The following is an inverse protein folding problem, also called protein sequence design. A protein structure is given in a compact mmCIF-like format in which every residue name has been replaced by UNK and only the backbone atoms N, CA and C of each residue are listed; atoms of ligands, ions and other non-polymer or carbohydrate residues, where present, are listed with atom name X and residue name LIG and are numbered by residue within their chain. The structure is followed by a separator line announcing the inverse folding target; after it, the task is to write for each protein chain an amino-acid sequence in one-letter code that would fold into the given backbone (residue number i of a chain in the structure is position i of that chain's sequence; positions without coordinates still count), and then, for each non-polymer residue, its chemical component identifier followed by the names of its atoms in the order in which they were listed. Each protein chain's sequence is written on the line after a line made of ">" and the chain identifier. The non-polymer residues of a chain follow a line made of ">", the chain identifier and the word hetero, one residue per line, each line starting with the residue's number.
data_IF_490458234625
#
_entry.id   IF_490458234625
#
_cell.length_a   1.000
_cell.length_b   1.000
_cell.length_c   1.000
_cell.angle_alpha   90.00
_cell.angle_beta   90.00
_cell.angle_gamma   90.00
#
_symmetry.space_group_name_H-M   'P 1'
#
loop_
_entity.id
_entity.type
_entity.pdbx_description
1 polymer ?
#
# COMPACT_ATOMS: atom_id res chain seq x y z
N UNK A 1 20.25 -48.42 -11.66
CA UNK A 1 20.09 -47.80 -10.37
C UNK A 1 20.57 -46.59 -9.48
N UNK A 2 21.81 -46.46 -10.17
CA UNK A 2 22.67 -45.61 -9.35
C UNK A 2 22.57 -43.93 -9.34
N UNK A 3 22.14 -43.88 -11.33
CA UNK A 3 21.86 -42.40 -12.10
C UNK A 3 20.87 -41.87 -11.55
N UNK A 4 19.49 -42.43 -10.88
CA UNK A 4 18.44 -41.93 -11.24
C UNK A 4 18.57 -41.65 -9.66
N UNK A 5 19.13 -42.00 -8.55
CA UNK A 5 19.84 -41.27 -6.92
C UNK A 5 20.06 -40.25 -6.83
N UNK A 6 21.73 -39.83 -7.88
CA UNK A 6 21.85 -38.86 -8.15
C UNK A 6 20.92 -37.44 -8.77
N UNK A 7 20.42 -37.59 -10.05
CA UNK A 7 19.57 -36.88 -10.57
C UNK A 7 18.22 -36.45 -9.49
N UNK A 8 17.78 -37.28 -8.54
CA UNK A 8 17.21 -36.56 -7.39
C UNK A 8 17.31 -36.15 -6.38
N UNK A 9 18.52 -36.22 -5.71
CA UNK A 9 19.44 -36.08 -4.83
C UNK A 9 20.02 -33.98 -5.24
N UNK A 10 20.66 -34.13 -6.90
CA UNK A 10 21.01 -32.94 -7.37
C UNK A 10 19.92 -31.66 -7.29
N UNK A 11 18.66 -32.55 -7.80
CA UNK A 11 16.94 -31.47 -7.74
C UNK A 11 16.93 -30.99 -6.36
N UNK A 12 17.36 -31.81 -5.33
CA UNK A 12 16.62 -31.64 -3.86
C UNK A 12 17.82 -30.57 -3.44
N UNK A 13 19.24 -30.53 -3.76
CA UNK A 13 19.97 -29.55 -3.35
C UNK A 13 20.12 -28.02 -4.19
N UNK A 14 19.42 -28.45 -5.33
CA UNK A 14 18.64 -27.03 -6.29
C UNK A 14 17.41 -26.42 -5.32
N UNK A 15 16.94 -27.39 -5.13
CA UNK A 15 15.59 -26.64 -4.44
C UNK A 15 15.80 -26.04 -3.06
N UNK A 16 16.86 -26.66 -2.50
CA UNK A 16 16.81 -25.96 -0.84
C UNK A 16 17.73 -24.80 -0.97
N UNK A 17 18.59 -24.66 -1.71
CA UNK A 17 19.34 -23.77 -2.07
C UNK A 17 18.31 -22.50 -3.01
N UNK A 18 17.32 -22.71 -3.25
CA UNK A 18 16.76 -21.41 -4.41
C UNK A 18 15.47 -20.64 -3.26
N UNK A 19 15.95 -21.45 -2.34
CA UNK A 19 14.61 -21.35 -0.67
C UNK A 19 15.48 -20.31 0.52
N UNK A 20 16.35 -19.87 -0.30
CA UNK A 20 16.89 -18.36 0.63
C UNK A 20 15.93 -17.58 0.55
N UNK A 21 14.61 -16.96 1.01
CA UNK A 21 14.17 -15.86 1.10
C UNK A 21 15.06 -15.01 2.79
N UNK A 22 16.33 -14.50 2.30
CA UNK A 22 16.66 -13.39 3.11
C UNK A 22 16.14 -12.42 2.40
N UNK A 23 15.40 -12.57 4.26
CA UNK A 23 15.09 -11.27 4.94
C UNK A 23 16.15 -9.83 4.27
N UNK A 24 15.85 -9.19 3.28
CA UNK A 24 17.05 -7.83 3.39
C UNK A 24 16.17 -7.19 4.24
N UNK A 25 16.54 -6.22 5.21
CA UNK A 25 15.30 -5.29 5.81
C UNK A 25 15.50 -4.47 5.30
N UNK A 26 14.32 -4.06 4.56
CA UNK A 26 14.16 -3.07 4.11
C UNK A 26 14.21 -1.34 4.58
N UNK A 27 15.73 -1.04 4.54
CA UNK A 27 16.07 0.17 4.89
C UNK A 27 14.41 1.05 5.06
N UNK A 28 14.29 1.30 6.20
CA UNK A 28 12.47 2.15 6.93
C UNK A 28 13.01 3.52 5.91
N UNK A 29 12.48 4.26 5.80
CA UNK A 29 11.66 5.82 5.35
C UNK A 29 12.40 6.37 6.82
N UNK A 30 13.43 7.29 6.64
CA UNK A 30 13.28 7.75 8.31
C UNK A 30 11.66 8.58 8.40
N UNK A 31 11.46 8.24 9.99
CA UNK A 31 9.88 8.85 10.19
C UNK A 31 9.70 10.04 9.92
N UNK A 32 10.26 11.42 9.72
CA UNK A 32 9.63 12.60 9.12
C UNK A 32 9.40 12.20 7.18
N UNK A 33 9.95 11.68 6.60
CA UNK A 33 9.61 11.50 5.42
C UNK A 33 8.54 10.49 5.07
N UNK A 34 8.69 9.51 5.61
CA UNK A 34 7.22 8.49 5.95
C UNK A 34 5.76 8.91 6.09
N UNK A 35 6.24 10.10 7.43
CA UNK A 35 5.29 10.71 7.61
C UNK A 35 4.58 11.72 6.61
N UNK A 36 5.57 12.36 6.33
CA UNK A 36 4.80 12.84 5.58
C UNK A 36 4.07 12.52 3.56
N UNK A 37 4.89 11.28 3.74
CA UNK A 37 4.57 10.45 2.36
C UNK A 37 3.25 10.10 2.70
N UNK A 38 3.00 9.58 4.01
CA UNK A 38 1.70 8.62 4.37
C UNK A 38 0.10 10.20 4.31
N UNK A 39 0.69 10.92 4.78
CA UNK A 39 -0.35 12.13 5.21
C UNK A 39 -0.89 12.50 3.76
N UNK A 40 0.01 12.76 2.45
CA UNK A 40 -0.63 13.05 1.31
C UNK A 40 -1.26 11.87 0.50
N UNK A 41 -0.39 11.25 0.80
CA UNK A 41 -1.08 9.62 -0.02
C UNK A 41 -2.86 9.43 0.27
N UNK A 42 -2.82 9.27 1.76
CA UNK A 42 -4.60 9.24 2.34
C UNK A 42 -5.07 10.48 1.98
N UNK A 43 -4.72 11.48 2.34
CA UNK A 43 -5.70 12.85 1.64
C UNK A 43 -5.76 13.05 0.35
N UNK A 44 -5.60 12.33 -0.44
CA UNK A 44 -5.62 11.91 -2.20
C UNK A 44 -6.06 11.22 -2.53
N UNK A 45 -6.42 9.76 -1.96
CA UNK A 45 -7.43 8.45 -1.88
C UNK A 45 -8.66 9.14 -1.05
N UNK A 46 -8.84 9.91 -0.22
CA UNK A 46 -9.98 10.31 0.39
C UNK A 46 -11.02 11.27 -0.21
N UNK A 47 -9.95 12.56 -0.71
CA UNK A 47 -10.54 13.25 -1.76
C UNK A 47 -11.26 12.88 -2.79
N UNK A 48 -10.69 11.44 -3.54
CA UNK A 48 -11.40 10.82 -4.70
C UNK A 48 -12.34 10.14 -4.36
N UNK A 49 -12.28 9.44 -3.21
CA UNK A 49 -13.67 8.63 -2.30
C UNK A 49 -14.70 9.54 -2.33
N UNK A 50 -14.48 11.12 -1.73
CA UNK A 50 -15.25 12.22 -1.27
C UNK A 50 -16.21 12.20 -2.81
N UNK A 51 -15.34 12.49 -3.65
CA UNK A 51 -15.86 13.30 -5.30
C UNK A 51 -16.50 11.82 -5.90
N UNK A 52 -16.02 10.76 -5.47
CA UNK A 52 -16.67 9.44 -6.28
C UNK A 52 -18.05 9.25 -5.57
N UNK A 53 -18.07 8.90 -3.91
CA UNK A 53 -19.52 8.77 -3.02
C UNK A 53 -20.12 9.76 -3.49
N UNK A 54 -20.01 11.54 -3.83
CA UNK A 54 -21.01 12.30 -4.25
C UNK A 54 -21.95 11.61 -5.28
N UNK A 55 -21.11 10.43 -6.19
CA UNK A 55 -22.04 10.41 -7.93
C UNK A 55 -22.43 9.19 -7.94
N UNK A 56 -21.80 7.97 -6.58
CA UNK A 56 -21.78 6.34 -6.51
C UNK A 56 -22.28 6.40 -5.24
N UNK A 57 -22.64 7.38 -4.09
CA UNK A 57 -22.85 6.62 -2.84
C UNK A 57 -24.00 6.15 -2.80
N UNK A 58 -24.74 6.69 -2.99
CA UNK A 58 -26.37 7.13 -2.99
C UNK A 58 -26.83 5.75 -2.18
N UNK A 59 -26.40 4.61 -2.90
CA UNK A 59 -26.87 3.06 -2.10
C UNK A 59 -26.32 2.36 -1.09
N UNK A 60 -25.23 2.99 -0.68
CA UNK A 60 -24.08 2.48 -0.16
C UNK A 60 -24.73 3.33 1.92
N UNK A 61 -25.05 2.07 2.78
CA UNK A 61 -24.96 2.44 3.97
C UNK A 61 -23.55 3.10 4.75
N UNK A 62 -24.06 4.00 5.65
CA UNK A 62 -23.25 4.31 6.62
C UNK A 62 -21.65 3.25 6.88
N UNK A 63 -22.10 1.96 7.23
CA UNK A 63 -20.70 1.59 7.07
C UNK A 63 -20.23 1.13 5.96
N UNK A 64 -20.57 0.86 4.70
CA UNK A 64 -19.98 0.64 3.64
C UNK A 64 -19.17 1.69 3.49
N UNK A 65 -19.79 2.94 3.56
CA UNK A 65 -18.74 3.89 3.40
C UNK A 65 -17.68 4.21 4.28
N UNK A 66 -18.04 3.99 5.92
CA UNK A 66 -16.97 3.60 6.33
C UNK A 66 -15.22 2.61 5.90
N UNK A 67 -15.81 1.57 5.22
CA UNK A 67 -14.85 0.41 5.03
C UNK A 67 -14.57 1.02 3.89
N UNK A 68 -14.87 1.98 2.95
CA UNK A 68 -14.32 2.30 1.80
C UNK A 68 -13.09 3.48 2.15
N UNK A 69 -13.43 4.41 3.10
CA UNK A 69 -11.99 4.85 3.72
C UNK A 69 -11.14 3.85 4.17
N UNK A 70 -11.54 2.26 5.13
CA UNK A 70 -10.64 1.65 5.62
C UNK A 70 -9.99 1.19 4.29
N UNK A 71 -10.74 1.01 3.36
CA UNK A 71 -9.76 0.28 1.48
C UNK A 71 -8.77 1.24 1.55
N UNK A 72 -8.80 2.64 1.45
CA UNK A 72 -8.06 3.38 1.47
C UNK A 72 -6.51 3.15 1.94
N UNK A 73 -6.70 3.33 3.47
CA UNK A 73 -6.11 3.11 4.86
C UNK A 73 -4.76 1.74 4.26
N UNK A 74 -6.10 0.87 4.11
CA UNK A 74 -5.60 -0.96 3.70
C UNK A 74 -4.52 -0.53 2.53
N UNK A 75 -5.17 -0.28 1.48
CA UNK A 75 -4.35 0.15 0.33
C UNK A 75 -2.80 0.57 -0.10
N UNK A 76 -2.84 1.34 1.25
CA UNK A 76 -1.64 2.64 1.27
C UNK A 76 -1.04 1.15 1.78
N UNK A 77 -0.88 0.50 2.61
CA UNK A 77 -0.21 -0.60 3.50
C UNK A 77 0.21 -1.95 2.44
N UNK A 78 -0.60 -1.74 1.82
CA UNK A 78 -0.18 -3.35 0.34
C UNK A 78 0.64 -3.07 -0.36
N UNK A 79 0.50 -1.50 -0.96
CA UNK A 79 1.43 -0.81 -1.84
C UNK A 79 2.77 0.17 -1.49
N UNK A 80 2.71 -0.09 -0.19
CA UNK A 80 3.69 1.12 0.76
C UNK A 80 5.35 0.59 -0.04
N UNK A 81 5.77 -0.85 -0.03
CA UNK A 81 7.16 -1.26 -0.95
C UNK A 81 6.98 -0.82 -1.85
N UNK A 82 6.10 -0.47 -3.15
CA UNK A 82 5.90 -0.09 -4.24
C UNK A 82 6.08 1.42 -4.55
N UNK A 83 5.35 2.34 -3.16
CA UNK A 83 5.55 3.76 -3.29
C UNK A 83 6.87 3.91 -2.76
N UNK A 84 7.82 3.39 -1.71
CA UNK A 84 8.98 3.71 -1.00
C UNK A 84 9.45 3.69 -2.41
N UNK A 85 9.56 2.98 -3.26
CA UNK A 85 10.65 2.34 -4.24
C UNK A 85 10.77 3.66 -5.15
N UNK A 86 9.51 4.03 -5.62
CA UNK A 86 9.02 4.87 -6.51
C UNK A 86 9.37 6.13 -5.75
N UNK A 87 9.74 6.63 -4.44
CA UNK A 87 9.87 7.74 -4.05
C UNK A 87 11.58 7.43 -3.91
N UNK A 88 12.10 6.56 -3.70
CA UNK A 88 13.53 6.60 -3.74
C UNK A 88 14.12 6.73 -5.47
N UNK A 89 13.48 6.51 -6.15
CA UNK A 89 13.73 6.73 -7.79
C UNK A 89 13.92 7.99 -8.14
N UNK A 90 12.90 8.80 -7.64
CA UNK A 90 12.42 10.19 -7.63
C UNK A 90 13.49 10.81 -6.69
N UNK A 91 13.81 10.76 -5.86
CA UNK A 91 15.08 11.27 -4.80
C UNK A 91 15.71 11.49 -5.55
N UNK A 92 16.69 10.45 -5.92
CA UNK A 92 18.07 9.84 -6.20
C UNK A 92 18.18 10.93 -7.59
N UNK A 93 17.13 11.26 -8.31
CA UNK A 93 17.25 11.87 -9.62
C UNK A 93 17.41 13.77 -9.15
N UNK A 94 17.07 14.40 -7.66
CA UNK A 94 17.56 15.65 -6.98
C UNK A 94 18.85 16.36 -7.24
N UNK A 95 19.95 15.39 -7.16
CA UNK A 95 21.69 15.89 -7.22
C UNK A 95 21.82 16.51 -6.23
N UNK A 96 20.78 16.24 -5.02
CA UNK A 96 21.03 16.58 -3.51
C UNK A 96 20.37 15.80 -2.21
N UNK A 97 20.18 15.83 -1.13
CA UNK A 97 19.87 15.42 -0.27
C UNK A 97 18.30 15.82 0.15
N UNK A 98 17.79 14.68 -0.15
CA UNK A 98 16.48 14.94 -0.21
C UNK A 98 15.57 15.22 1.49
N UNK A 99 14.87 16.41 0.98
CA UNK A 99 14.00 16.87 2.43
C UNK A 99 12.06 16.61 2.56
N UNK A 100 11.65 16.51 3.83
CA UNK A 100 10.21 16.22 3.96
C UNK A 100 9.52 17.16 3.18
N UNK A 101 9.27 18.07 2.37
CA UNK A 101 8.88 18.57 1.39
C UNK A 101 9.08 18.17 0.31
N UNK A 102 10.10 17.05 -0.31
CA UNK A 102 9.81 16.24 -1.39
C UNK A 102 9.49 15.46 -1.45
N UNK A 103 9.37 14.63 0.24
CA UNK A 103 8.50 13.17 0.15
C UNK A 103 6.46 13.76 0.45
N UNK A 104 6.50 15.05 0.57
CA UNK A 104 5.03 15.07 0.91
C UNK A 104 4.70 15.26 -0.85
N UNK A 105 5.46 16.57 -1.74
CA UNK A 105 5.29 16.15 -2.98
C UNK A 105 5.25 14.69 -3.74
N UNK A 106 6.31 14.01 -3.51
CA UNK A 106 6.29 12.72 -3.78
C UNK A 106 4.67 12.02 -3.15
N UNK A 107 4.12 11.96 -2.03
CA UNK A 107 2.87 11.67 -1.64
C UNK A 107 2.16 12.46 -2.27
N UNK A 108 1.62 13.61 -2.21
CA UNK A 108 0.67 14.19 -3.09
C UNK A 108 0.48 13.51 -4.62
N UNK A 109 1.64 13.81 -5.36
CA UNK A 109 1.76 12.82 -6.70
C UNK A 109 1.12 11.64 -6.42
N UNK A 110 1.38 10.83 -5.60
CA UNK A 110 0.88 9.45 -5.83
C UNK A 110 -0.54 9.21 -4.92
N UNK A 111 -1.20 10.06 -4.40
CA UNK A 111 -2.55 10.45 -4.05
C UNK A 111 -3.35 11.07 -5.16
N UNK A 112 -2.64 11.59 -6.08
CA UNK A 112 -3.44 11.64 -7.46
C UNK A 112 -3.57 11.15 -8.22
N UNK A 113 -2.24 10.11 -8.23
CA UNK A 113 -1.49 9.55 -9.83
C UNK A 113 -2.40 8.23 -9.59
N UNK A 114 -2.97 7.34 -8.89
CA UNK A 114 -3.33 6.26 -8.47
C UNK A 114 -4.55 6.60 -8.57
N UNK A 115 -5.66 5.44 -9.41
CA UNK A 115 -6.73 5.52 -10.16
C UNK A 115 -7.73 4.95 -8.55
N UNK A 116 -8.03 5.12 -7.80
CA UNK A 116 -8.78 4.29 -6.42
C UNK A 116 -10.22 4.35 -6.79
N UNK A 117 -10.52 5.24 -7.76
CA UNK A 117 -12.23 5.33 -7.83
C UNK A 117 -12.48 4.00 -8.74
N UNK A 118 -11.43 3.11 -9.32
CA UNK A 118 -11.69 2.05 -10.17
C UNK A 118 -11.57 1.17 -9.04
N UNK A 119 -10.87 0.64 -8.08
CA UNK A 119 -11.04 -0.19 -6.58
C UNK A 119 -12.40 0.12 -6.33
N UNK A 120 -12.95 0.94 -5.85
CA UNK A 120 -14.36 1.41 -5.22
C UNK A 120 -15.51 0.90 -6.28
N UNK A 121 -15.46 1.08 -7.32
CA UNK A 121 -16.76 0.81 -8.79
C UNK A 121 -16.56 -0.52 -8.07
N UNK A 122 -15.53 -1.53 -8.52
CA UNK A 122 -15.35 -3.03 -8.25
C UNK A 122 -16.04 -3.53 -7.12
N UNK A 123 -15.56 -2.86 -5.58
CA UNK A 123 -15.95 -3.24 -4.62
C UNK A 123 -17.43 -3.06 -4.76
N UNK A 124 -17.99 -2.35 -5.08
CA UNK A 124 -19.31 -1.80 -5.05
C UNK A 124 -20.14 -2.29 -6.17
N UNK A 125 -19.80 -2.49 -7.59
CA UNK A 125 -20.33 -3.33 -8.61
C UNK A 125 -20.38 -4.76 -8.09
N UNK A 126 -19.40 -5.22 -7.93
CA UNK A 126 -19.20 -6.54 -7.62
C UNK A 126 -19.56 -6.98 -5.91
N UNK A 127 -20.76 -6.29 -5.13
CA UNK A 127 -20.60 -6.51 -3.75
C UNK A 127 -19.52 -6.82 -3.23
N UNK A 128 -18.52 -6.60 -3.09
CA UNK A 128 -17.47 -7.27 -2.13
C UNK A 128 -17.28 -6.14 -1.80
N UNK A 129 -17.85 -5.38 -1.08
CA UNK A 129 -17.41 -4.47 0.48
C UNK A 129 -17.27 -5.32 1.11
N UNK A 130 -15.97 -5.46 1.89
CA UNK A 130 -15.97 -6.21 3.10
C UNK A 130 -16.84 -5.70 4.25
N UNK A 131 -17.31 -7.26 5.14
CA UNK A 131 -17.98 -6.74 5.93
C UNK A 131 -17.01 -5.90 7.14
N UNK A 132 -17.39 -4.98 8.08
CA UNK A 132 -17.00 -4.53 9.12
C UNK A 132 -16.37 -5.10 10.21
N UNK A 133 -15.17 -5.32 10.36
CA UNK A 133 -14.67 -5.58 11.69
C UNK A 133 -13.61 -5.17 12.60
N UNK A 134 -13.44 -5.39 13.64
CA UNK A 134 -13.05 -4.82 14.69
C UNK A 134 -11.40 -4.21 14.06
N UNK A 135 -10.44 -5.04 13.81
CA UNK A 135 -9.42 -4.67 12.98
C UNK A 135 -9.61 -3.31 12.23
N UNK A 136 -10.61 -3.47 11.61
CA UNK A 136 -10.74 -2.32 10.73
C UNK A 136 -11.10 -0.81 11.36
N UNK A 137 -11.54 -0.94 12.27
CA UNK A 137 -11.93 0.16 13.21
C UNK A 137 -10.89 0.55 14.02
N UNK A 138 -9.70 -0.49 14.47
CA UNK A 138 -8.25 -0.33 15.19
C UNK A 138 -7.65 0.25 13.82
N UNK A 139 -7.66 0.07 12.99
CA UNK A 139 -6.26 1.03 12.02
C UNK A 139 -7.44 2.24 11.41
N UNK A 140 -8.81 2.52 11.69
CA UNK A 140 -9.34 3.74 11.30
C UNK A 140 -9.26 4.49 12.68
N UNK A 141 -9.11 4.26 13.64
CA UNK A 141 -8.71 4.85 14.71
C UNK A 141 -7.42 5.54 15.07
N UNK A 142 -6.74 5.12 14.30
CA UNK A 142 -5.34 5.70 14.39
C UNK A 142 -5.37 7.22 13.37
N UNK A 143 -4.22 7.74 14.08
CA UNK A 143 -3.92 8.87 12.93
C UNK A 143 -3.03 8.42 11.72
N UNK A 144 -3.07 9.21 10.48
CA UNK A 144 -2.96 8.47 9.07
C UNK A 144 -1.37 8.60 9.30
N UNK A 145 -0.53 9.54 10.60
CA UNK A 145 0.83 9.70 10.73
C UNK A 145 1.38 7.97 11.51
N UNK A 146 0.47 7.78 11.95
CA UNK A 146 0.69 5.89 13.08
C UNK A 146 0.16 4.94 12.38
N UNK A 147 -0.53 5.27 10.94
CA UNK A 147 -0.71 4.02 10.15
C UNK A 147 0.69 3.08 10.17
N UNK A 148 0.65 1.74 10.75
CA UNK A 148 1.65 0.80 10.35
C UNK A 148 1.73 0.26 8.72
N UNK A 149 3.26 0.50 8.31
CA UNK A 149 3.52 0.20 7.23
C UNK A 149 5.01 -0.37 6.56
N UNK A 150 5.30 -1.62 5.82
CA UNK A 150 6.60 -2.81 6.10
C UNK A 150 6.88 -2.48 4.90
#
# INVERSE_FOLDING_TARGET
>A
MKLLVLCTLAMMVTMAMSRSWGFIPRRSLARPYEVAMKTQIIAGFDRKLVSWLARHGSGLNAIQRKTLYFVNRRHMQTYWPSYTRYARRQTARLGRPATVNDYRRIGAEIGRRIPMELSYEVLVRRNMIPAWRQYMADLMAKRVEDIPVG
#
